data_IF_846564714624
#
_entry.id   IF_846564714624
#
_cell.length_a   1.000
_cell.length_b   1.000
_cell.length_c   1.000
_cell.angle_alpha   90.00
_cell.angle_beta   90.00
_cell.angle_gamma   90.00
#
_symmetry.space_group_name_H-M   'P 1'
#
loop_
_entity.id
_entity.type
_entity.pdbx_description
1 polymer ?
#
# COMPACT_ATOMS: atom_id res chain seq x y z
N UNK A 1 8.99 -1.38 -15.59
CA UNK A 1 9.38 -1.90 -13.73
C UNK A 1 7.18 -1.60 -13.57
N UNK A 2 7.39 -1.93 -12.58
CA UNK A 2 5.95 -2.37 -12.03
C UNK A 2 5.68 -1.04 -10.87
N UNK A 3 4.79 -0.55 -10.78
CA UNK A 3 4.68 0.12 -9.24
C UNK A 3 3.09 0.10 -8.28
N UNK A 4 2.94 0.15 -7.07
CA UNK A 4 1.58 0.73 -6.75
C UNK A 4 1.02 1.60 -6.73
N UNK A 5 -0.24 1.39 -6.86
CA UNK A 5 -1.16 2.87 -7.30
C UNK A 5 -1.61 3.89 -5.75
N UNK A 6 -0.52 3.74 -4.97
CA UNK A 6 -0.46 4.76 -4.07
C UNK A 6 0.81 5.76 -4.11
N UNK A 7 0.90 6.36 -3.42
CA UNK A 7 1.75 7.43 -3.39
C UNK A 7 3.52 7.20 -3.01
N UNK A 8 3.12 5.69 -2.34
CA UNK A 8 4.76 5.14 -2.23
C UNK A 8 5.16 4.64 -3.16
N UNK A 9 3.87 3.97 -3.80
CA UNK A 9 4.36 3.57 -4.88
C UNK A 9 5.02 4.08 -6.04
N UNK A 10 3.96 4.98 -6.24
CA UNK A 10 4.57 6.27 -6.98
C UNK A 10 5.92 6.93 -7.19
N UNK A 11 5.99 7.35 -5.77
CA UNK A 11 7.47 7.83 -5.84
C UNK A 11 8.61 6.89 -5.80
N UNK A 12 8.55 5.43 -5.30
CA UNK A 12 9.60 4.51 -5.58
C UNK A 12 9.64 4.27 -7.28
N UNK A 13 8.73 4.33 -7.40
CA UNK A 13 8.78 4.05 -9.43
C UNK A 13 9.28 5.16 -10.05
N UNK A 14 9.25 6.20 -9.54
CA UNK A 14 9.93 7.71 -10.31
C UNK A 14 11.03 7.84 -10.00
N UNK A 15 11.71 7.62 -8.89
CA UNK A 15 13.03 7.33 -7.99
C UNK A 15 13.81 6.51 -9.48
N UNK A 16 13.28 5.39 -9.38
CA UNK A 16 13.69 4.14 -10.53
C UNK A 16 14.08 4.40 -11.92
N UNK A 17 12.95 5.45 -12.17
CA UNK A 17 12.55 5.78 -13.60
C UNK A 17 13.43 6.50 -13.68
N UNK A 18 13.66 7.72 -12.87
CA UNK A 18 14.48 8.94 -13.79
C UNK A 18 15.96 8.14 -13.28
N UNK A 19 16.24 7.59 -12.54
CA UNK A 19 17.51 7.14 -12.18
C UNK A 19 17.97 6.50 -13.49
N UNK A 20 17.29 5.48 -14.05
CA UNK A 20 17.48 4.34 -15.01
C UNK A 20 17.78 4.93 -16.16
N UNK A 21 16.83 6.13 -16.71
CA UNK A 21 16.75 6.79 -17.77
C UNK A 21 17.90 7.84 -17.61
N UNK A 22 18.54 8.36 -16.92
CA UNK A 22 19.57 9.34 -16.91
C UNK A 22 20.62 8.54 -16.81
N UNK A 23 20.89 7.43 -16.56
CA UNK A 23 21.51 6.17 -16.53
C UNK A 23 21.79 6.19 -18.17
N UNK A 24 21.03 5.36 -18.45
CA UNK A 24 20.41 5.18 -20.25
C UNK A 24 21.50 6.21 -20.96
N UNK A 25 21.22 8.01 -20.80
CA UNK A 25 21.60 9.04 -21.24
C UNK A 25 22.95 8.92 -21.11
N UNK A 26 23.20 8.62 -20.04
CA UNK A 26 24.83 8.92 -20.23
C UNK A 26 25.38 7.91 -20.51
N UNK A 27 24.93 6.56 -20.62
CA UNK A 27 25.57 5.69 -21.58
C UNK A 27 25.53 5.52 -23.03
N UNK A 28 24.71 6.60 -23.83
CA UNK A 28 23.87 6.58 -24.78
C UNK A 28 23.02 5.24 -25.44
N UNK A 29 22.81 4.60 -24.14
CA UNK A 29 21.30 3.73 -24.26
C UNK A 29 20.25 4.46 -24.55
N UNK A 30 19.15 3.74 -25.75
CA UNK A 30 17.94 4.34 -25.87
C UNK A 30 16.93 4.42 -24.95
N UNK A 31 16.21 5.90 -23.80
CA UNK A 31 16.00 5.90 -22.83
C UNK A 31 14.44 5.36 -23.03
N UNK A 32 13.73 5.15 -24.35
CA UNK A 32 12.57 4.79 -24.49
C UNK A 32 12.59 3.15 -24.22
N UNK A 33 13.43 2.73 -23.70
CA UNK A 33 13.26 0.99 -23.03
C UNK A 33 13.34 0.85 -21.71
N UNK A 34 13.64 2.40 -20.95
CA UNK A 34 13.11 2.47 -19.70
C UNK A 34 11.72 2.85 -19.28
N UNK A 35 10.67 2.04 -19.23
CA UNK A 35 9.23 2.38 -19.04
C UNK A 35 8.40 1.81 -17.54
N UNK A 36 7.08 2.54 -17.23
CA UNK A 36 7.09 1.49 -15.81
C UNK A 36 5.34 1.81 -16.03
N UNK A 37 4.61 0.97 -15.70
CA UNK A 37 3.26 0.72 -15.31
C UNK A 37 2.74 0.19 -13.95
N UNK A 38 1.70 1.12 -13.84
CA UNK A 38 0.67 0.57 -12.75
C UNK A 38 0.44 -0.18 -12.10
N UNK A 39 0.08 -0.77 -11.06
CA UNK A 39 -0.25 -2.41 -10.60
C UNK A 39 -1.37 -1.46 -9.58
N UNK A 40 -2.71 -2.34 -9.92
CA UNK A 40 -4.12 -1.33 -8.98
C UNK A 40 -3.96 -2.64 -7.80
N UNK A 41 -2.70 -2.92 -7.54
CA UNK A 41 -2.81 -3.75 -6.42
C UNK A 41 -1.53 -4.08 -5.85
N UNK A 42 -1.52 -4.59 -4.59
CA UNK A 42 -0.11 -4.88 -3.88
C UNK A 42 0.60 -6.52 -4.45
N UNK A 43 0.07 -7.36 -5.35
CA UNK A 43 0.45 -8.59 -5.82
C UNK A 43 0.73 -8.35 -7.36
N UNK A 44 1.97 -9.12 -7.49
CA UNK A 44 2.18 -9.19 -8.83
C UNK A 44 1.53 -10.35 -9.80
N UNK A 45 0.76 -10.07 -10.69
CA UNK A 45 -0.13 -11.27 -11.20
C UNK A 45 0.07 -11.84 -12.12
N UNK A 46 -0.02 -13.27 -12.95
CA UNK A 46 -0.17 -13.91 -13.90
C UNK A 46 -0.17 -12.92 -14.70
N UNK A 47 -1.00 -12.19 -14.77
CA UNK A 47 -1.52 -11.53 -16.08
C UNK A 47 -0.41 -10.08 -16.36
N UNK A 48 -0.11 -9.49 -15.08
CA UNK A 48 0.81 -8.79 -15.20
C UNK A 48 2.11 -9.55 -15.99
N UNK A 49 2.73 -10.14 -15.45
CA UNK A 49 4.25 -11.38 -16.25
C UNK A 49 3.78 -11.18 -17.71
N UNK A 50 2.70 -11.98 -18.11
CA UNK A 50 2.42 -12.04 -19.62
C UNK A 50 2.11 -10.92 -20.03
N UNK A 51 1.62 -9.74 -19.48
CA UNK A 51 1.65 -8.20 -20.42
C UNK A 51 3.11 -8.04 -20.89
N UNK A 52 3.64 -8.40 -19.43
CA UNK A 52 5.35 -7.58 -19.90
C UNK A 52 6.24 -8.45 -20.76
N UNK A 53 6.32 -9.62 -20.37
CA UNK A 53 6.61 -10.86 -21.63
C UNK A 53 6.33 -10.35 -22.59
N UNK A 54 5.13 -10.09 -23.49
CA UNK A 54 4.53 -9.86 -24.71
C UNK A 54 4.73 -8.55 -25.02
N UNK A 55 5.20 -7.34 -24.03
CA UNK A 55 5.37 -6.34 -24.46
C UNK A 55 7.06 -6.20 -25.08
N UNK A 56 7.79 -7.28 -24.23
CA UNK A 56 9.23 -6.97 -24.44
C UNK A 56 9.45 -7.89 -26.00
N UNK A 57 8.57 -8.62 -26.02
CA UNK A 57 8.74 -9.68 -27.39
C UNK A 57 8.65 -9.44 -28.12
N UNK A 58 7.09 -8.38 -28.82
CA UNK A 58 6.71 -7.26 -29.73
C UNK A 58 8.02 -6.99 -30.09
N UNK A 59 8.72 -5.82 -29.22
CA UNK A 59 10.01 -5.41 -29.66
C UNK A 59 10.89 -5.54 -28.94
N UNK A 60 10.95 -6.68 -29.55
CA UNK A 60 12.32 -8.11 -30.26
C UNK A 60 13.75 -7.66 -28.99
N UNK A 61 13.01 -7.18 -27.73
CA UNK A 61 14.28 -7.06 -26.61
C UNK A 61 13.72 -7.98 -25.79
N UNK A 62 15.49 -8.04 -24.80
CA UNK A 62 15.30 -8.76 -23.61
C UNK A 62 14.49 -8.40 -22.16
N UNK A 63 13.93 -8.65 -21.72
CA UNK A 63 13.42 -8.06 -20.48
C UNK A 63 14.14 -8.04 -18.77
N UNK A 64 13.98 -7.08 -18.55
CA UNK A 64 14.28 -7.23 -16.76
C UNK A 64 12.78 -6.01 -16.06
N UNK A 65 12.32 -7.34 -15.41
CA UNK A 65 11.75 -6.14 -14.58
C UNK A 65 11.89 -5.99 -13.10
N UNK A 66 11.35 -4.48 -12.97
CA UNK A 66 11.72 -4.03 -11.39
C UNK A 66 10.36 -3.84 -10.90
N UNK A 67 10.31 -4.09 -9.76
CA UNK A 67 8.89 -3.99 -9.35
C UNK A 67 9.41 -3.28 -7.70
N UNK A 68 8.42 -2.27 -8.05
CA UNK A 68 8.50 -1.16 -6.37
C UNK A 68 7.00 -1.19 -5.74
N UNK A 69 6.89 -1.58 -4.44
CA UNK A 69 6.30 -1.72 -3.72
C UNK A 69 4.92 -2.52 -3.66
N UNK A 70 5.46 -3.23 -4.41
CA UNK A 70 4.24 -4.79 -4.63
C UNK A 70 5.60 -6.15 -4.71
N UNK A 71 4.38 -6.88 -4.69
CA UNK A 71 5.01 -8.28 -5.30
C UNK A 71 5.87 -9.03 -4.21
N UNK A 72 6.75 -8.52 -3.23
CA UNK A 72 7.00 -9.77 -2.02
C UNK A 72 6.06 -10.41 -1.32
N UNK A 73 4.98 -10.39 -1.48
CA UNK A 73 3.79 -11.58 -0.89
C UNK A 73 3.82 -12.92 -1.35
N UNK A 74 3.41 -13.76 -0.96
CA UNK A 74 2.82 -15.02 -1.61
C UNK A 74 2.05 -15.11 -2.20
N UNK A 75 1.31 -13.99 -2.89
CA UNK A 75 0.28 -13.99 -3.53
C UNK A 75 0.73 -13.77 -5.09
N UNK A 76 2.04 -13.33 -4.66
CA UNK A 76 3.06 -12.70 -6.14
C UNK A 76 3.81 -13.98 -6.80
N UNK A 77 4.08 -15.13 -6.03
CA UNK A 77 4.68 -16.58 -6.49
C UNK A 77 4.02 -16.30 -7.80
N UNK A 78 3.40 -16.85 -7.54
CA UNK A 78 2.72 -17.24 -9.64
C UNK A 78 2.67 -16.06 -10.75
N UNK A 79 3.12 -15.20 -10.42
CA UNK A 79 3.52 -13.96 -11.59
C UNK A 79 4.92 -14.05 -11.60
N UNK A 80 5.43 -14.22 -10.36
CA UNK A 80 7.54 -14.27 -10.33
C UNK A 80 7.83 -15.44 -11.01
N UNK A 81 7.35 -16.21 -10.79
CA UNK A 81 7.21 -17.73 -11.52
C UNK A 81 7.17 -17.75 -12.87
N UNK A 82 6.33 -17.07 -13.57
CA UNK A 82 6.06 -16.92 -14.73
C UNK A 82 7.25 -16.25 -15.73
N UNK A 83 7.76 -14.94 -15.15
CA UNK A 83 8.81 -14.43 -15.08
C UNK A 83 10.47 -14.67 -15.35
N UNK A 84 10.30 -15.61 -14.25
CA UNK A 84 11.67 -16.71 -14.33
C UNK A 84 11.54 -17.77 -15.68
N UNK A 85 10.42 -18.21 -15.88
CA UNK A 85 10.29 -19.27 -16.58
C UNK A 85 10.50 -18.62 -18.06
N UNK A 86 10.32 -16.99 -18.31
CA UNK A 86 10.55 -16.43 -19.72
C UNK A 86 11.97 -16.11 -19.50
N UNK A 87 12.83 -16.36 -18.61
CA UNK A 87 13.92 -15.81 -18.42
C UNK A 87 14.39 -14.45 -18.50
N UNK A 88 13.46 -13.98 -17.99
CA UNK A 88 13.24 -12.44 -17.19
C UNK A 88 14.52 -11.84 -16.07
N UNK A 89 15.07 -11.09 -15.70
CA UNK A 89 15.76 -10.54 -14.93
C UNK A 89 14.56 -10.11 -13.80
N UNK A 90 14.53 -10.30 -12.42
CA UNK A 90 13.48 -9.94 -11.72
C UNK A 90 14.54 -8.85 -10.39
N UNK A 91 14.26 -7.84 -9.97
CA UNK A 91 14.54 -6.93 -9.08
C UNK A 91 12.69 -6.15 -8.28
N UNK A 92 13.06 -6.72 -7.15
CA UNK A 92 12.43 -6.40 -6.53
C UNK A 92 12.63 -5.26 -4.92
N UNK A 93 11.68 -4.06 -5.23
CA UNK A 93 12.31 -2.66 -3.90
C UNK A 93 11.05 -2.95 -3.33
N UNK A 94 11.01 -3.36 -1.90
CA UNK A 94 9.78 -3.41 -1.59
C UNK A 94 9.78 -3.47 0.23
N UNK A 95 9.08 -2.51 1.14
CA UNK A 95 9.43 -2.45 2.24
C UNK A 95 8.55 -3.54 2.92
N UNK A 96 7.76 -3.89 2.47
CA UNK A 96 6.64 -5.18 3.30
C UNK A 96 7.63 -6.26 3.87
N UNK A 97 7.20 -7.78 4.78
CA UNK A 97 7.34 -8.15 5.07
C UNK A 97 7.30 -9.12 4.14
N UNK A 98 8.68 -9.81 3.59
CA UNK A 98 8.83 -10.56 2.72
C UNK A 98 8.90 -12.04 2.70
N UNK A 99 7.76 -12.74 1.82
CA UNK A 99 7.76 -14.15 1.47
C UNK A 99 8.53 -14.57 1.13
N UNK A 100 9.48 -15.69 1.60
CA UNK A 100 10.18 -16.25 0.96
C UNK A 100 10.66 -17.17 -0.35
N UNK A 101 9.55 -17.46 -0.59
CA UNK A 101 9.37 -18.10 -1.90
C UNK A 101 9.42 -17.47 -3.15
N UNK A 102 8.53 -15.77 -2.66
CA UNK A 102 8.59 -15.08 -3.93
C UNK A 102 10.25 -14.39 -3.78
N UNK A 103 10.73 -14.66 -2.73
CA UNK A 103 12.30 -13.55 -2.81
C UNK A 103 13.46 -14.91 -3.71
N UNK A 104 12.59 -16.03 -3.74
CA UNK A 104 13.84 -16.96 -4.34
C UNK A 104 13.53 -16.72 -5.78
N UNK A 105 12.35 -16.23 -6.12
CA UNK A 105 12.26 -16.16 -7.45
C UNK A 105 13.03 -14.67 -8.02
N UNK A 106 13.28 -13.90 -6.88
CA UNK A 106 14.52 -12.40 -7.50
C UNK A 106 15.59 -12.74 -8.16
N UNK A 107 16.17 -12.29 -8.87
CA UNK A 107 17.48 -11.81 -9.17
C UNK A 107 18.10 -11.15 -8.21
N UNK A 108 17.46 -9.37 -7.61
CA UNK A 108 17.70 -8.78 -6.62
C UNK A 108 16.94 -8.60 -5.94
N UNK A 109 16.97 -8.49 -4.55
CA UNK A 109 15.98 -7.62 -3.45
C UNK A 109 16.59 -6.30 -2.52
N UNK A 110 16.01 -5.24 -2.92
CA UNK A 110 15.64 -4.09 -1.76
C UNK A 110 14.97 -3.88 -0.79
N UNK A 111 15.49 -4.32 0.34
CA UNK A 111 14.32 -3.79 1.57
C UNK A 111 15.00 -3.48 2.54
N UNK A 112 14.58 -2.68 3.70
CA UNK A 112 14.53 -2.77 4.88
C UNK A 112 14.35 -3.18 5.79
N UNK A 113 13.21 -4.21 5.39
CA UNK A 113 12.77 -5.39 6.81
C UNK A 113 13.89 -6.32 7.72
N UNK A 114 14.88 -6.51 6.67
CA UNK A 114 15.90 -7.42 7.88
C UNK A 114 16.70 -6.72 9.24
N UNK A 115 16.50 -5.17 8.62
CA UNK A 115 17.08 -4.23 9.68
C UNK A 115 16.33 -3.19 10.72
N UNK A 116 15.12 -3.29 10.35
CA UNK A 116 14.15 -2.48 10.54
C UNK A 116 12.53 -2.82 10.02
N UNK A 117 11.96 -3.59 10.98
CA UNK A 117 10.11 -4.25 11.08
C UNK A 117 9.09 -3.25 11.29
N UNK A 118 9.61 -1.88 11.82
CA UNK A 118 8.47 -1.25 12.29
C UNK A 118 7.75 -0.74 11.18
N UNK A 119 7.91 -0.88 10.09
CA UNK A 119 7.35 -0.08 8.84
C UNK A 119 7.85 1.24 8.81
N UNK A 120 8.61 1.92 9.68
CA UNK A 120 9.26 3.37 9.62
C UNK A 120 10.20 3.61 7.99
N UNK A 121 10.33 2.50 7.24
CA UNK A 121 11.33 2.87 6.37
C UNK A 121 10.23 1.91 5.14
N UNK A 122 9.86 3.36 3.98
CA UNK A 122 8.60 2.97 2.97
C UNK A 122 9.57 2.40 1.19
N UNK A 123 9.10 2.03 0.90
CA UNK A 123 9.24 1.57 -0.35
C UNK A 123 9.88 3.05 -1.47
N UNK A 124 9.14 4.08 -1.24
CA UNK A 124 10.08 5.55 -2.09
C UNK A 124 11.54 5.45 -1.32
N UNK A 125 11.72 5.99 -0.27
CA UNK A 125 13.10 5.54 0.98
C UNK A 125 14.16 4.47 0.22
N UNK A 126 13.78 3.38 0.25
CA UNK A 126 14.39 2.06 -0.24
C UNK A 126 14.92 2.40 -1.80
N UNK A 127 13.92 2.88 -2.59
CA UNK A 127 14.10 2.85 -4.10
C UNK A 127 15.01 4.16 -4.41
N UNK A 128 15.03 5.45 -3.21
CA UNK A 128 15.63 6.38 -3.23
C UNK A 128 17.25 5.90 -3.11
N UNK A 129 17.33 5.39 -2.40
CA UNK A 129 18.97 4.76 -2.32
C UNK A 129 19.33 3.87 -2.98
N UNK A 130 18.38 3.29 -3.73
CA UNK A 130 19.17 2.69 -4.75
C UNK A 130 18.83 3.01 -6.01
N UNK A 131 18.50 4.16 -6.15
CA UNK A 131 18.49 5.54 -7.24
C UNK A 131 20.11 5.75 -7.33
N UNK A 132 19.82 6.56 -5.88
CA UNK A 132 21.50 6.98 -5.61
C UNK A 132 22.70 6.48 -6.32
N UNK A 133 22.58 5.17 -6.22
CA UNK A 133 24.07 4.35 -6.97
C UNK A 133 23.57 4.01 -8.12
N UNK A 134 22.70 4.18 -8.84
CA UNK A 134 22.10 3.98 -10.56
C UNK A 134 22.70 5.57 -10.61
N UNK A 135 22.36 6.25 -10.23
CA UNK A 135 22.60 7.79 -11.13
C UNK A 135 22.48 8.96 -9.73
N UNK A 136 23.27 9.14 -9.44
CA UNK A 136 23.32 10.21 -7.87
C UNK A 136 21.93 11.47 -8.33
N UNK A 137 22.74 11.58 -9.55
CA UNK A 137 21.82 13.42 -9.58
C UNK A 137 20.60 13.43 -10.00
N UNK A 138 19.89 12.20 -10.28
CA UNK A 138 18.40 11.71 -10.59
C UNK A 138 17.32 11.34 -9.24
N UNK A 139 18.23 11.24 -8.45
CA UNK A 139 17.60 10.82 -6.94
C UNK A 139 16.82 11.94 -6.26
N UNK A 140 15.74 12.05 -6.04
CA UNK A 140 15.09 13.20 -5.54
C UNK A 140 14.34 12.79 -3.98
N UNK A 141 14.99 13.81 -3.02
CA UNK A 141 14.45 14.29 -1.54
C UNK A 141 12.96 14.24 -1.66
N UNK A 142 12.38 15.15 -2.21
CA UNK A 142 11.07 15.74 -2.02
C UNK A 142 10.12 14.35 -2.14
N UNK A 143 10.22 13.13 -3.01
CA UNK A 143 9.63 11.96 -3.65
C UNK A 143 9.59 11.27 -2.19
N UNK A 144 11.08 11.32 -1.70
CA UNK A 144 10.73 10.32 -0.54
C UNK A 144 10.15 11.02 0.71
N UNK A 145 10.16 12.41 1.03
CA UNK A 145 8.96 13.05 1.67
C UNK A 145 8.03 12.54 1.72
N UNK A 146 7.64 12.87 0.41
CA UNK A 146 6.09 12.39 0.65
C UNK A 146 5.60 10.91 0.52
N UNK A 147 6.64 9.81 -0.54
CA UNK A 147 6.22 8.45 0.91
C UNK A 147 6.36 8.14 1.92
N UNK A 148 7.46 9.22 2.82
CA UNK A 148 6.96 8.94 4.01
C UNK A 148 5.83 9.17 4.87
N UNK A 149 5.47 10.31 4.62
CA UNK A 149 4.16 11.23 4.83
C UNK A 149 3.21 10.42 4.32
N UNK A 150 2.92 9.95 3.17
CA UNK A 150 1.62 8.70 2.28
C UNK A 150 1.50 7.71 3.36
N UNK A 151 2.82 7.19 4.25
CA UNK A 151 2.66 5.85 4.60
C UNK A 151 2.65 5.95 6.15
N UNK A 152 2.12 7.49 6.92
CA UNK A 152 2.52 7.91 8.05
C UNK A 152 3.67 7.28 8.90
N UNK A 153 4.69 7.52 8.23
CA UNK A 153 6.10 6.74 8.73
C UNK A 153 6.43 7.90 9.89
N UNK A 154 7.42 6.94 10.96
CA UNK A 154 7.99 7.91 11.87
C UNK A 154 8.99 8.66 11.28
N UNK A 155 8.89 8.74 10.41
CA UNK A 155 10.61 9.00 9.56
C UNK A 155 10.33 10.50 8.97
N UNK A 156 8.74 10.49 8.88
CA UNK A 156 7.86 12.11 7.84
C UNK A 156 8.37 12.98 8.86
N UNK A 157 8.71 13.92 8.40
CA UNK A 157 9.00 15.48 9.01
C UNK A 157 8.80 16.77 7.76
N UNK A 158 7.77 17.35 8.84
CA UNK A 158 6.82 18.14 7.75
C UNK A 158 5.66 18.06 7.11
N UNK A 159 5.24 19.01 6.38
CA UNK A 159 3.59 18.92 5.85
C UNK A 159 3.72 18.57 3.68
N UNK A 160 3.40 17.58 3.56
CA UNK A 160 3.50 17.46 2.03
C UNK A 160 2.30 16.85 1.56
N UNK A 161 1.24 18.48 0.86
CA UNK A 161 -0.14 18.21 0.39
C UNK A 161 -0.01 17.38 -1.00
N UNK A 162 1.01 17.49 -1.33
CA UNK A 162 1.58 16.24 -3.03
C UNK A 162 1.89 15.01 -2.18
N UNK A 163 1.66 14.89 -1.21
CA UNK A 163 1.54 12.93 -0.89
C UNK A 163 -0.05 12.82 -1.19
N UNK A 164 -0.89 13.60 -0.74
CA UNK A 164 -2.38 13.27 -0.89
C UNK A 164 -2.56 13.54 -2.47
N UNK A 165 -1.72 14.54 -3.34
CA UNK A 165 -1.99 14.87 -4.75
C UNK A 165 -1.95 13.32 -5.22
N UNK A 166 -0.84 13.09 -5.03
CA UNK A 166 -0.29 11.71 -6.10
C UNK A 166 -1.42 10.60 -5.63
N UNK A 167 -1.83 10.19 -4.17
CA UNK A 167 -2.93 9.49 -4.03
C UNK A 167 -3.87 9.34 -4.29
N UNK A 168 -4.52 10.55 -4.64
CA UNK A 168 -5.70 10.82 -5.60
C UNK A 168 -5.75 10.27 -6.72
N UNK A 169 -4.51 11.34 -7.34
CA UNK A 169 -4.12 10.80 -9.09
C UNK A 169 -3.91 9.50 -9.46
N UNK A 170 -3.07 8.87 -8.73
CA UNK A 170 -3.15 7.50 -8.70
C UNK A 170 -4.10 6.70 -8.50
N UNK A 171 -5.29 7.11 -7.60
CA UNK A 171 -6.19 6.26 -7.41
C UNK A 171 -7.53 6.32 -8.77
N UNK A 172 -7.36 7.69 -9.16
CA UNK A 172 -8.02 7.79 -10.71
C UNK A 172 -7.41 7.08 -12.06
N UNK A 173 -6.37 6.86 -11.86
CA UNK A 173 -5.47 6.70 -13.00
C UNK A 173 -6.22 5.16 -13.67
N UNK A 174 -6.17 4.92 -14.39
CA UNK A 174 -6.46 3.87 -15.57
C UNK A 174 -5.38 2.43 -15.01
N UNK A 175 -5.78 1.38 -14.97
CA UNK A 175 -4.99 0.16 -14.91
C UNK A 175 -3.71 0.32 -15.87
N UNK A 176 -2.75 0.54 -15.60
CA UNK A 176 -1.20 0.12 -16.15
C UNK A 176 -1.16 2.00 -16.64
N UNK A 177 -1.94 2.84 -16.12
CA UNK A 177 -1.04 4.48 -16.23
C UNK A 177 0.16 4.17 -16.72
N UNK A 178 1.34 4.48 -17.66
CA UNK A 178 2.50 5.03 -17.42
C UNK A 178 2.92 5.68 -16.54
N UNK A 179 4.29 5.17 -15.78
CA UNK A 179 5.17 6.15 -14.94
C UNK A 179 5.54 7.64 -15.55
N UNK A 180 5.74 7.62 -16.91
CA UNK A 180 6.20 8.90 -17.43
C UNK A 180 4.87 9.70 -17.55
N UNK A 181 3.61 9.69 -17.41
CA UNK A 181 2.32 10.59 -17.08
C UNK A 181 2.55 10.89 -15.87
N UNK A 182 3.03 10.51 -14.71
CA UNK A 182 3.35 10.47 -13.12
C UNK A 182 4.64 11.63 -13.26
N UNK A 183 5.90 11.46 -13.90
CA UNK A 183 6.96 12.29 -14.25
C UNK A 183 6.62 13.86 -14.46
N UNK A 184 5.69 13.46 -15.46
CA UNK A 184 4.96 15.18 -15.81
C UNK A 184 4.24 15.67 -14.84
N UNK A 185 3.28 15.19 -14.03
CA UNK A 185 1.95 15.32 -13.08
C UNK A 185 3.18 16.12 -12.15
N UNK A 186 4.05 15.54 -11.76
CA UNK A 186 4.65 15.69 -10.28
C UNK A 186 5.55 17.08 -10.78
N UNK A 187 5.73 17.56 -11.80
CA UNK A 187 6.28 18.67 -11.82
C UNK A 187 5.26 19.58 -12.57
N UNK A 188 4.21 19.45 -12.14
CA UNK A 188 3.06 20.72 -12.58
C UNK A 188 2.08 21.26 -11.19
N UNK A 189 3.00 22.26 -10.43
CA UNK A 189 2.25 22.79 -9.15
C UNK A 189 1.11 23.20 -9.09
N UNK A 190 0.22 23.15 -10.41
CA UNK A 190 -0.80 23.43 -10.23
C UNK A 190 -1.68 22.26 -10.43
N UNK A 191 -1.22 21.13 -11.25
CA UNK A 191 -2.17 20.08 -10.72
C UNK A 191 -1.71 19.32 -9.90
N UNK A 192 -1.10 19.28 -8.86
CA UNK A 192 -0.51 18.70 -7.87
C UNK A 192 -1.79 19.67 -6.77
N UNK A 193 -1.56 20.99 -6.94
CA UNK A 193 -2.35 21.90 -5.95
C UNK A 193 -4.21 21.66 -5.98
N UNK A 194 -4.12 21.52 -7.51
CA UNK A 194 -5.84 20.92 -7.76
C UNK A 194 -6.31 19.18 -7.04
N UNK A 195 -5.33 18.64 -7.47
CA UNK A 195 -5.54 17.33 -6.99
C UNK A 195 -5.63 17.38 -5.33
N UNK A 196 -4.92 17.44 -4.31
CA UNK A 196 -4.57 18.16 -3.37
C UNK A 196 -6.30 18.45 -2.51
N UNK A 197 -6.67 19.71 -3.21
CA UNK A 197 -8.27 20.10 -3.21
C UNK A 197 -9.14 19.29 -2.58
N UNK A 198 -9.06 18.76 -4.34
CA UNK A 198 -9.90 17.43 -4.61
C UNK A 198 -9.43 16.38 -3.63
N UNK A 199 -8.77 15.61 -3.23
CA UNK A 199 -8.57 14.68 -2.12
C UNK A 199 -8.92 15.10 -1.16
N UNK A 200 -8.66 16.56 -0.56
CA UNK A 200 -9.45 17.13 0.67
C UNK A 200 -10.52 17.19 0.99
N UNK A 201 -11.43 17.46 -0.03
CA UNK A 201 -12.78 17.59 -0.30
C UNK A 201 -13.53 16.28 -0.10
N UNK A 202 -12.69 14.87 -1.12
CA UNK A 202 -13.38 13.68 -0.74
C UNK A 202 -12.99 12.84 0.37
N UNK A 203 -12.38 13.54 1.04
CA UNK A 203 -11.65 13.14 2.65
C UNK A 203 -12.87 13.44 3.74
N UNK A 204 -12.59 14.44 3.68
CA UNK A 204 -13.73 15.67 4.25
C UNK A 204 -15.29 15.07 4.33
N UNK A 205 -15.57 14.70 3.15
CA UNK A 205 -17.20 14.01 3.10
C UNK A 205 -17.04 12.35 3.13
N UNK A 206 -16.11 11.95 3.21
CA UNK A 206 -15.56 10.30 3.35
C UNK A 206 -15.97 10.76 5.52
N UNK A 207 -15.30 11.44 5.94
CA UNK A 207 -15.16 11.56 7.32
C UNK A 207 -16.30 11.61 7.72
N UNK A 208 -16.94 12.59 7.60
CA UNK A 208 -17.90 13.11 7.73
C UNK A 208 -18.95 11.62 7.81
N UNK A 209 -19.35 10.96 6.78
CA UNK A 209 -20.34 9.75 6.16
C UNK A 209 -19.87 8.78 7.94
N UNK A 210 -18.39 8.05 7.52
CA UNK A 210 -17.81 7.52 8.12
C UNK A 210 -18.52 7.63 9.48
N UNK A 211 -18.43 8.74 10.51
CA UNK A 211 -18.04 9.18 11.79
C UNK A 211 -19.97 9.12 12.13
N UNK A 212 -20.75 9.51 10.82
CA UNK A 212 -22.24 9.38 11.36
C UNK A 212 -22.78 8.16 11.48
N UNK A 213 -21.78 6.60 10.84
CA UNK A 213 -21.88 5.27 11.06
C UNK A 213 -21.38 4.56 11.51
N UNK A 214 -20.46 5.05 12.58
CA UNK A 214 -19.43 4.81 12.97
C UNK A 214 -19.99 3.88 14.64
N UNK A 215 -19.71 2.85 14.89
CA UNK A 215 -20.18 2.42 16.14
C UNK A 215 -19.43 2.65 17.19
N UNK A 216 -19.32 2.87 18.85
CA UNK A 216 -18.19 2.67 19.40
C UNK A 216 -18.56 1.97 20.44
N UNK A 217 -17.21 0.77 20.55
CA UNK A 217 -17.30 0.26 21.96
C UNK A 217 -15.90 -0.08 22.77
N UNK A 218 -16.86 0.51 24.14
CA UNK A 218 -15.62 0.07 24.97
C UNK A 218 -15.14 -1.16 25.66
N UNK A 219 -14.01 -1.37 25.34
CA UNK A 219 -13.22 -2.43 25.84
C UNK A 219 -12.38 -2.22 27.26
N UNK A 220 -13.20 -2.61 28.58
CA UNK A 220 -12.53 -2.36 29.37
C UNK A 220 -12.72 -0.59 29.80
N UNK A 221 -11.78 -0.05 30.72
CA UNK A 221 -11.44 1.46 31.17
C UNK A 221 -10.53 2.33 30.18
N UNK A 222 -10.11 1.39 29.32
CA UNK A 222 -8.72 1.60 28.38
C UNK A 222 -8.30 1.71 26.98
N UNK A 223 -9.46 1.04 26.78
CA UNK A 223 -9.76 0.86 24.88
C UNK A 223 -11.18 0.54 24.50
N UNK A 224 -10.85 1.41 23.28
CA UNK A 224 -12.06 1.83 22.38
C UNK A 224 -12.00 0.59 20.86
N UNK A 225 -13.01 -0.03 20.61
CA UNK A 225 -13.46 -0.58 19.03
C UNK A 225 -13.87 0.10 18.86
N UNK A 226 -13.79 1.00 17.91
CA UNK A 226 -14.52 1.78 16.25
C UNK A 226 -14.58 0.66 15.10
N UNK A 227 -16.24 0.71 15.10
CA UNK A 227 -16.74 -0.48 14.21
C UNK A 227 -17.19 0.78 12.86
N UNK A 228 -17.16 0.62 11.60
CA UNK A 228 -17.38 1.58 10.89
C UNK A 228 -17.71 0.79 9.52
N UNK A 229 -19.04 1.07 8.99
CA UNK A 229 -19.00 0.62 7.56
C UNK A 229 -18.56 1.58 6.21
N UNK A 230 -17.72 0.79 5.93
CA UNK A 230 -16.77 1.22 4.49
C UNK A 230 -18.07 1.87 3.30
N UNK A 231 -18.35 1.00 3.01
CA UNK A 231 -19.91 0.83 1.96
C UNK A 231 -20.51 1.66 2.10
N UNK A 232 -20.56 3.00 3.03
CA UNK A 232 -21.17 4.65 2.98
C UNK A 232 -20.44 5.08 2.44
N UNK A 233 -19.37 5.37 2.68
CA UNK A 233 -18.80 6.41 2.07
C UNK A 233 -17.55 6.47 1.23
N UNK A 234 -17.49 5.45 0.62
CA UNK A 234 -16.51 4.91 -0.52
C UNK A 234 -17.15 4.10 -1.55
N UNK A 235 -16.82 4.15 -2.75
CA UNK A 235 -16.95 3.08 -3.73
C UNK A 235 -15.51 3.09 -5.04
N UNK A 236 -15.65 2.08 -5.71
CA UNK A 236 -14.97 1.85 -6.94
C UNK A 236 -14.32 3.08 -7.55
N UNK A 237 -15.22 4.37 -7.42
CA UNK A 237 -15.42 5.63 -8.31
C UNK A 237 -15.08 6.87 -7.41
N UNK A 238 -15.30 6.66 -5.52
CA UNK A 238 -14.91 7.38 -5.41
C UNK A 238 -13.54 7.91 -4.30
N UNK A 239 -13.06 8.71 -4.22
CA UNK A 239 -11.85 8.90 -3.41
C UNK A 239 -12.87 9.80 -2.10
N UNK A 240 -12.03 9.35 -0.60
CA UNK A 240 -10.83 8.28 -0.69
C UNK A 240 -11.41 6.69 -1.30
N UNK A 241 -10.24 6.00 -1.02
CA UNK A 241 -10.19 4.40 -1.59
C UNK A 241 -10.80 3.91 -0.05
N UNK A 242 -11.08 2.64 0.32
CA UNK A 242 -11.32 2.03 1.91
C UNK A 242 -10.90 2.17 2.90
N UNK A 243 -9.42 2.02 2.19
CA UNK A 243 -8.13 1.52 3.65
C UNK A 243 -8.03 3.25 3.63
N UNK A 244 -7.68 4.20 2.96
CA UNK A 244 -7.58 5.40 3.37
C UNK A 244 -8.66 5.94 4.67
N UNK A 245 -10.34 5.86 3.64
CA UNK A 245 -11.34 6.38 4.69
C UNK A 245 -11.56 5.84 6.08
N UNK A 246 -10.81 4.22 6.09
CA UNK A 246 -10.58 3.91 7.99
C UNK A 246 -9.18 4.80 8.27
N UNK A 247 -8.51 4.83 7.76
CA UNK A 247 -7.11 5.94 8.47
C UNK A 247 -8.10 7.01 8.90
N UNK A 248 -8.85 7.88 7.88
CA UNK A 248 -9.76 9.15 8.38
C UNK A 248 -10.18 8.73 9.61
N UNK A 249 -10.80 7.68 9.96
CA UNK A 249 -11.85 7.29 10.81
C UNK A 249 -10.87 7.05 12.26
N UNK A 250 -9.58 6.41 11.93
CA UNK A 250 -8.53 5.93 13.13
C UNK A 250 -7.96 7.20 14.04
N UNK A 251 -7.32 8.45 13.24
CA UNK A 251 -7.17 9.40 13.67
C UNK A 251 -7.83 10.21 13.66
N UNK A 252 -9.20 10.48 13.52
CA UNK A 252 -9.87 10.99 14.09
C UNK A 252 -10.40 10.65 15.70
N UNK A 253 -10.66 9.01 15.94
CA UNK A 253 -11.53 9.01 17.61
C UNK A 253 -9.54 8.81 17.91
N UNK A 254 -8.50 8.48 17.42
CA UNK A 254 -7.31 8.91 18.06
C UNK A 254 -6.99 10.77 18.49
N UNK A 255 -7.27 11.53 17.82
CA UNK A 255 -7.42 12.93 18.45
C UNK A 255 -7.83 12.97 19.47
N UNK A 256 -9.13 12.63 19.37
CA UNK A 256 -10.74 12.58 20.53
C UNK A 256 -10.06 11.89 21.87
N UNK A 257 -9.60 10.46 21.21
CA UNK A 257 -8.94 10.15 23.11
C UNK A 257 -7.53 9.57 23.00
N UNK A 258 -6.90 10.74 22.96
CA UNK A 258 -5.43 10.34 22.99
C UNK A 258 -5.12 9.75 23.95
N UNK A 259 -5.42 9.24 24.94
CA UNK A 259 -5.05 8.16 26.43
C UNK A 259 -5.68 7.00 25.86
N UNK A 260 -6.36 7.05 25.00
CA UNK A 260 -6.76 5.06 24.76
C UNK A 260 -6.03 4.60 23.68
N UNK A 261 -6.28 3.11 23.91
CA UNK A 261 -5.79 2.00 23.18
C UNK A 261 -7.22 2.10 22.04
N UNK A 262 -6.52 2.31 21.04
CA UNK A 262 -7.98 2.26 19.72
C UNK A 262 -7.24 1.19 18.61
N UNK A 263 -8.73 0.79 18.42
CA UNK A 263 -8.77 -0.03 17.06
C UNK A 263 -9.93 0.13 16.57
N UNK A 264 -9.28 0.51 14.73
CA UNK A 264 -10.64 0.58 14.21
C UNK A 264 -11.12 -0.12 12.97
N UNK A 265 -12.44 -1.16 13.11
CA UNK A 265 -12.87 -1.90 12.10
C UNK A 265 -13.65 -1.79 11.16
N UNK A 266 -13.06 -1.59 10.06
CA UNK A 266 -13.74 -1.21 8.58
C UNK A 266 -14.21 -2.61 7.98
N UNK A 267 -15.28 -2.40 7.45
CA UNK A 267 -16.02 -3.23 6.91
C UNK A 267 -16.60 -3.15 5.69
N UNK A 268 -16.83 -3.92 4.78
CA UNK A 268 -17.74 -3.62 3.20
C UNK A 268 -18.15 -5.05 3.17
N UNK A 269 -18.83 -5.48 1.79
CA UNK A 269 -19.31 -6.62 1.21
C UNK A 269 -18.40 -7.51 1.19
N UNK A 270 -17.26 -7.55 0.90
CA UNK A 270 -15.95 -8.05 0.65
C UNK A 270 -14.69 -8.19 1.75
N UNK A 271 -14.94 -7.34 2.64
CA UNK A 271 -13.49 -6.98 2.59
C UNK A 271 -14.11 -6.02 4.36
N UNK A 272 -12.90 -6.25 5.27
CA UNK A 272 -12.39 -5.91 6.22
C UNK A 272 -11.19 -5.70 6.50
N UNK A 273 -11.00 -4.30 6.95
CA UNK A 273 -9.97 -3.90 7.39
C UNK A 273 -9.66 -3.24 9.14
N UNK A 274 -8.78 -3.60 9.54
CA UNK A 274 -8.37 -2.98 11.03
C UNK A 274 -7.06 -2.04 10.51
N UNK A 275 -6.87 -1.21 11.61
CA UNK A 275 -6.25 -0.22 11.97
C UNK A 275 -6.11 -0.39 14.02
N UNK A 276 -4.97 -0.11 13.94
CA UNK A 276 -4.60 -0.31 15.69
C UNK A 276 -3.66 0.96 16.21
N UNK A 277 -3.83 2.12 16.41
CA UNK A 277 -2.51 3.01 17.16
C UNK A 277 -1.66 2.39 18.29
N UNK A 278 -0.77 3.52 18.02
CA UNK A 278 0.63 2.65 19.75
C UNK A 278 0.14 2.40 20.44
N UNK A 279 -0.82 2.76 21.26
CA UNK A 279 -1.44 2.70 22.56
C UNK A 279 -1.83 1.26 22.69
N UNK A 280 -2.24 0.83 21.29
CA UNK A 280 -3.30 -0.69 21.00
C UNK A 280 -1.94 -1.47 20.85
N UNK A 281 -1.03 -1.27 20.43
CA UNK A 281 0.04 -2.20 20.24
C UNK A 281 1.06 -2.76 21.28
N UNK A 282 1.47 -1.24 21.79
CA UNK A 282 1.95 -0.79 23.41
C UNK A 282 1.33 -2.09 24.59
N UNK A 283 -0.32 -2.13 24.44
CA UNK A 283 -1.21 -2.48 24.93
C UNK A 283 -0.92 -3.96 24.57
N UNK A 284 -0.44 -4.60 23.46
CA UNK A 284 -0.29 -5.91 22.91
C UNK A 284 -1.03 -6.17 22.18
N UNK A 285 -1.86 -5.47 21.52
CA UNK A 285 -3.25 -5.80 19.93
C UNK A 285 -2.08 -5.78 18.91
N UNK A 286 -2.12 -7.25 18.67
CA UNK A 286 -1.79 -7.38 16.92
C UNK A 286 -2.79 -7.96 16.64
N UNK A 287 -2.89 -7.23 15.08
CA UNK A 287 -3.81 -7.62 14.11
C UNK A 287 -3.63 -9.34 13.57
N UNK A 288 -2.46 -9.81 13.60
CA UNK A 288 -1.65 -11.11 12.93
C UNK A 288 -2.56 -12.29 13.37
N UNK A 289 -2.60 -12.43 14.70
CA UNK A 289 -3.27 -13.50 15.94
C UNK A 289 -4.85 -13.77 15.45
N UNK A 290 -5.29 -12.40 15.30
CA UNK A 290 -6.61 -12.41 15.55
C UNK A 290 -7.09 -12.90 13.79
N UNK A 291 -6.33 -12.44 12.54
CA UNK A 291 -6.48 -12.97 11.36
C UNK A 291 -6.14 -14.68 11.43
N UNK A 292 -5.38 -14.51 11.74
CA UNK A 292 -4.40 -16.30 11.71
C UNK A 292 -6.24 -17.18 12.56
N UNK A 293 -6.28 -16.68 13.66
CA UNK A 293 -7.39 -17.48 14.64
C UNK A 293 -9.36 -17.56 13.32
N UNK A 294 -9.33 -16.18 12.91
CA UNK A 294 -10.44 -16.33 11.92
C UNK A 294 -10.08 -17.13 10.76
N UNK A 295 -9.23 -17.02 10.02
CA UNK A 295 -8.76 -18.00 9.21
C UNK A 295 -9.18 -19.84 9.49
N UNK A 296 -8.33 -19.95 10.94
CA UNK A 296 -8.76 -21.04 11.65
C UNK A 296 -9.72 -22.05 11.50
N UNK A 297 -11.11 -20.61 12.34
CA UNK A 297 -12.05 -21.51 12.60
C UNK A 297 -13.14 -20.92 11.10
N UNK A 298 -13.36 -19.96 9.99
CA UNK A 298 -13.44 -19.68 8.85
C UNK A 298 -13.28 -19.94 7.86
N UNK A 299 -12.35 -21.15 7.43
CA UNK A 299 -11.34 -21.37 6.12
C UNK A 299 -12.30 -21.43 4.67
N UNK A 300 -13.86 -21.23 5.02
CA UNK A 300 -14.48 -21.17 3.44
C UNK A 300 -14.69 -19.92 3.62
N UNK A 301 -14.79 -18.91 4.46
CA UNK A 301 -15.20 -17.55 4.49
C UNK A 301 -14.34 -16.32 4.02
N UNK A 302 -13.08 -16.73 4.29
CA UNK A 302 -12.19 -15.58 4.06
C UNK A 302 -10.75 -16.52 2.27
N UNK A 303 -11.08 -15.63 1.77
CA UNK A 303 -10.03 -15.84 0.72
C UNK A 303 -8.97 -15.21 0.69
N UNK A 304 -8.37 -14.50 1.51
CA UNK A 304 -6.93 -14.19 1.42
C UNK A 304 -7.10 -13.30 2.61
N UNK A 305 -6.59 -12.88 3.57
CA UNK A 305 -5.55 -11.84 4.50
C UNK A 305 -4.62 -12.09 5.33
N UNK A 306 -4.03 -10.80 5.63
CA UNK A 306 -2.72 -10.50 6.07
C UNK A 306 -2.20 -8.93 6.52
N UNK A 307 -1.27 -8.64 7.00
CA UNK A 307 -1.07 -7.22 7.31
C UNK A 307 0.51 -6.66 8.03
N UNK A 308 0.33 -5.88 8.70
CA UNK A 308 1.05 -5.51 9.60
C UNK A 308 0.40 -5.53 10.81
N UNK A 309 1.15 -5.93 12.21
CA UNK A 309 0.63 -6.09 13.34
C UNK A 309 -0.64 -4.81 13.60
N UNK A 310 -0.37 -3.84 13.11
CA UNK A 310 -1.25 -2.72 13.20
C UNK A 310 -2.21 -2.27 12.23
N UNK A 311 -2.15 -2.84 11.07
CA UNK A 311 -2.87 -2.54 9.79
C UNK A 311 -2.51 -3.42 8.78
N UNK A 312 -3.88 -4.26 8.87
CA UNK A 312 -4.34 -5.87 8.37
C UNK A 312 -5.72 -5.47 7.40
N UNK A 313 -6.01 -6.35 6.51
CA UNK A 313 -7.10 -6.37 5.61
C UNK A 313 -7.48 -7.87 5.91
N UNK A 314 -8.43 -8.52 5.61
CA UNK A 314 -8.91 -9.67 5.25
C UNK A 314 -10.01 -9.52 3.68
N UNK A 315 -10.00 -10.37 2.71
CA UNK A 315 -10.93 -10.97 1.87
C UNK A 315 -11.53 -11.50 2.15
N UNK A 316 -13.53 -11.43 2.37
CA UNK A 316 -14.09 -12.26 2.54
C UNK A 316 -15.17 -12.61 1.74
N UNK A 317 -15.56 -14.32 1.30
CA UNK A 317 -16.71 -14.10 0.77
C UNK A 317 -17.92 -13.62 1.08
N UNK A 318 -18.86 -13.15 -0.06
CA UNK A 318 -19.66 -11.88 0.49
C UNK A 318 -20.73 -12.74 1.17
N UNK A 319 -21.33 -14.03 0.70
CA UNK A 319 -22.50 -14.63 1.52
C UNK A 319 -22.09 -14.52 3.01
N UNK A 320 -20.95 -14.86 3.66
CA UNK A 320 -20.24 -14.86 4.85
C UNK A 320 -19.78 -13.48 5.54
N UNK A 321 -19.98 -12.51 4.97
CA UNK A 321 -19.83 -11.21 5.51
C UNK A 321 -20.45 -10.60 6.83
N UNK A 322 -20.92 -11.29 7.17
CA UNK A 322 -21.70 -10.83 8.22
C UNK A 322 -21.43 -11.66 9.19
N UNK A 323 -21.28 -12.83 9.43
CA UNK A 323 -20.64 -13.86 10.15
C UNK A 323 -19.14 -13.59 10.55
N UNK A 324 -18.47 -13.20 9.19
CA UNK A 324 -16.95 -13.14 9.89
C UNK A 324 -16.92 -11.90 10.16
N UNK A 325 -17.27 -10.61 9.73
CA UNK A 325 -17.43 -9.37 10.55
C UNK A 325 -17.51 -9.57 12.36
N UNK A 326 -18.83 -10.07 12.48
CA UNK A 326 -19.11 -10.39 14.40
C UNK A 326 -18.02 -10.77 14.87
N UNK A 327 -17.61 -11.66 14.12
CA UNK A 327 -16.65 -13.14 14.56
C UNK A 327 -15.14 -12.09 14.66
N UNK A 328 -14.67 -11.29 13.99
CA UNK A 328 -13.55 -10.46 13.74
C UNK A 328 -13.97 -9.45 14.79
N UNK A 329 -15.09 -9.24 15.66
CA UNK A 329 -15.22 -7.63 16.04
C UNK A 329 -15.31 -8.56 17.62
N UNK A 330 -15.73 -9.79 17.77
CA UNK A 330 -15.70 -10.45 18.79
C UNK A 330 -13.77 -10.86 19.58
N UNK A 331 -13.57 -11.19 18.61
CA UNK A 331 -11.89 -11.57 18.66
C UNK A 331 -10.86 -10.33 18.57
N UNK A 332 -11.37 -9.07 18.54
CA UNK A 332 -10.56 -7.90 18.13
C UNK A 332 -11.18 -7.51 20.27
N UNK A 333 -12.65 -7.25 20.13
CA UNK A 333 -12.60 -7.13 21.85
C UNK A 333 -12.08 -8.15 22.63
N UNK A 334 -12.11 -9.36 22.57
CA UNK A 334 -11.12 -10.28 23.41
C UNK A 334 -9.41 -10.47 23.20
N UNK A 335 -8.76 -9.46 22.33
CA UNK A 335 -7.35 -9.13 22.19
C UNK A 335 -6.99 -7.97 23.04
N UNK A 336 -8.15 -7.01 23.19
CA UNK A 336 -8.13 -5.74 23.86
C UNK A 336 -8.48 -5.84 25.38
N UNK A 337 -8.98 -6.99 25.77
CA UNK A 337 -10.00 -7.14 27.14
C UNK A 337 -8.42 -7.88 27.60
N UNK A 338 -7.45 -8.76 27.14
CA UNK A 338 -6.64 -9.71 27.61
C UNK A 338 -5.29 -8.76 28.61
N UNK A 339 -6.31 -7.43 29.50
CA UNK A 339 -4.87 -6.99 30.17
C UNK A 339 -5.67 -6.36 30.58
#
# INVERSE_FOLDING_TARGET
>A
MRFNDDCDGVTSGLEIYAAARAYAKEKLLPQENVTGFQVPSAVYSKRDAFDDVVRARDAGKQLAVVITDLGANAESVEGLQSLKDSGTKVCIIDHHPPNADALALCDAFATSHPFDNSGAHTAGLVAYEVARRIFAGAANREWVSWSLQSDKSTLASGDYPEAKALDYLAHFSEPAVAIEDYYEKVSDAHMLRLATDLAIKGEDKALKIMKDHATTKKVGDNALLIVADMSKATSKTSYPPKGRALNLVQDYYCARFPKKAIVSMGYSEDSISIRANARAREAGFDSNPVISTLKEELPHAIRSGGGHSSAANVRVEIEFGESVRKRMEELIVQALAKK
#
